data_IF_263436104556
#
_entry.id   IF_263436104556
#
_cell.length_a   1.000
_cell.length_b   1.000
_cell.length_c   1.000
_cell.angle_alpha   90.00
_cell.angle_beta   90.00
_cell.angle_gamma   90.00
#
_symmetry.space_group_name_H-M   'P 1'
#
loop_
_entity.id
_entity.type
_entity.pdbx_description
1 polymer ?
#
# COMPACT_ATOMS: atom_id res chain seq x y z
N UNK A 1 -4.86 19.34 -28.63
CA UNK A 1 -5.00 19.76 -27.31
C UNK A 1 -4.35 17.87 -26.94
N UNK A 2 -3.26 17.92 -25.70
CA UNK A 2 -2.51 16.51 -25.57
C UNK A 2 -3.03 15.47 -25.41
N UNK A 3 -3.20 14.09 -25.88
CA UNK A 3 -3.26 13.07 -25.72
C UNK A 3 -1.92 12.72 -24.38
N UNK A 4 -2.83 12.71 -23.19
CA UNK A 4 -2.26 12.11 -22.08
C UNK A 4 -2.27 10.23 -22.61
N UNK A 5 -0.90 10.08 -22.65
CA UNK A 5 -0.78 8.18 -22.74
C UNK A 5 -0.99 7.96 -21.58
N UNK A 6 -2.23 7.40 -21.45
CA UNK A 6 -2.32 6.40 -20.12
C UNK A 6 -2.19 5.13 -20.37
N UNK A 7 -1.05 4.92 -20.75
CA UNK A 7 -0.43 3.64 -20.85
C UNK A 7 -0.66 2.46 -20.13
N UNK A 8 -1.81 1.46 -20.62
CA UNK A 8 -2.48 0.19 -19.89
C UNK A 8 -1.09 -0.61 -18.99
N UNK A 9 -1.20 0.02 -17.77
CA UNK A 9 -0.27 -0.86 -16.67
C UNK A 9 -0.61 -2.33 -16.96
N UNK A 10 0.21 -3.17 -17.08
CA UNK A 10 0.21 -5.18 -17.11
C UNK A 10 -0.72 -5.37 -16.28
N UNK A 11 -1.68 -5.94 -16.38
CA UNK A 11 -2.26 -6.72 -15.18
C UNK A 11 -1.41 -7.11 -13.55
N UNK A 12 -0.43 -8.07 -14.59
CA UNK A 12 0.21 -8.36 -13.01
C UNK A 12 1.00 -7.23 -12.50
N UNK A 13 0.88 -6.17 -13.06
CA UNK A 13 1.83 -4.51 -11.75
C UNK A 13 0.68 -4.31 -10.92
N UNK A 14 -0.49 -4.75 -11.24
CA UNK A 14 -1.63 -4.16 -10.11
C UNK A 14 -1.79 -5.84 -9.17
N UNK A 15 -1.44 -7.05 -9.35
CA UNK A 15 -1.11 -7.53 -8.54
C UNK A 15 0.14 -8.01 -7.61
N UNK A 16 1.16 -7.26 -8.24
CA UNK A 16 2.43 -7.41 -7.93
C UNK A 16 2.51 -6.33 -6.64
N UNK A 17 1.54 -4.90 -6.99
CA UNK A 17 1.77 -4.25 -6.27
C UNK A 17 0.87 -5.09 -4.34
N UNK A 18 -0.40 -5.66 -4.88
CA UNK A 18 -0.91 -6.43 -4.01
C UNK A 18 -0.49 -7.04 -2.91
N UNK A 19 0.41 -7.64 -3.86
CA UNK A 19 1.70 -8.80 -2.69
C UNK A 19 2.32 -7.90 -2.07
N UNK A 20 3.21 -7.01 -2.57
CA UNK A 20 4.04 -6.08 -2.25
C UNK A 20 3.35 -5.54 -1.01
N UNK A 21 2.40 -4.90 -0.84
CA UNK A 21 1.72 -4.20 0.11
C UNK A 21 1.43 -5.45 1.26
N UNK A 22 1.06 -6.82 0.97
CA UNK A 22 0.93 -7.67 2.01
C UNK A 22 2.38 -8.50 2.49
N UNK A 23 3.54 -8.30 1.85
CA UNK A 23 5.13 -8.32 2.81
C UNK A 23 5.25 -7.23 3.65
N UNK A 24 4.88 -6.00 3.44
CA UNK A 24 5.16 -4.70 3.98
C UNK A 24 4.72 -4.83 5.33
N UNK A 25 3.17 -4.99 4.94
CA UNK A 25 2.21 -5.35 6.10
C UNK A 25 2.19 -6.43 7.25
N UNK A 26 3.20 -7.53 6.61
CA UNK A 26 3.48 -8.69 7.25
C UNK A 26 4.60 -8.24 8.11
N UNK A 27 5.59 -7.42 7.56
CA UNK A 27 7.18 -7.23 8.45
C UNK A 27 6.84 -6.16 9.56
N UNK A 28 5.93 -5.12 8.94
CA UNK A 28 5.82 -3.82 10.05
C UNK A 28 5.22 -4.26 11.16
N UNK A 29 4.21 -5.65 10.93
CA UNK A 29 3.96 -6.49 12.10
C UNK A 29 4.88 -7.19 12.73
N UNK A 30 5.51 -7.52 12.21
CA UNK A 30 7.40 -8.27 13.20
C UNK A 30 7.78 -7.36 13.46
N UNK A 31 8.23 -6.06 12.94
CA UNK A 31 8.69 -5.02 13.89
C UNK A 31 8.30 -4.64 14.87
N UNK A 32 6.76 -4.14 14.75
CA UNK A 32 6.08 -3.79 16.36
C UNK A 32 5.79 -5.02 16.92
N UNK A 33 5.73 -6.35 16.84
CA UNK A 33 5.63 -7.23 17.85
C UNK A 33 7.32 -7.27 18.46
N UNK A 34 8.36 -7.33 17.86
CA UNK A 34 9.20 -7.49 18.26
C UNK A 34 9.77 -6.16 19.09
N UNK A 35 9.74 -5.17 18.71
CA UNK A 35 9.61 -3.67 19.99
C UNK A 35 8.81 -4.03 20.99
N UNK A 36 7.41 -4.75 21.14
CA UNK A 36 7.34 -4.70 22.11
C UNK A 36 7.69 -5.68 22.97
N UNK A 37 8.55 -6.76 22.39
CA UNK A 37 8.76 -8.27 23.26
C UNK A 37 10.21 -7.02 23.86
N UNK A 38 11.15 -6.30 23.13
CA UNK A 38 12.22 -5.99 23.55
C UNK A 38 11.93 -4.90 24.54
N UNK A 39 10.58 -4.28 24.47
CA UNK A 39 10.59 -3.55 25.75
C UNK A 39 10.60 -3.76 27.14
N UNK A 40 10.26 -4.98 27.14
CA UNK A 40 9.92 -5.66 28.59
C UNK A 40 11.24 -6.57 28.85
N UNK A 41 12.45 -7.08 27.84
CA UNK A 41 13.70 -7.61 28.26
C UNK A 41 14.36 -6.52 27.61
N UNK A 42 15.01 -5.96 28.61
CA UNK A 42 16.37 -5.24 28.53
C UNK A 42 17.52 -5.62 27.49
N UNK A 43 17.59 -6.91 27.51
CA UNK A 43 18.75 -7.55 27.09
C UNK A 43 18.24 -7.67 25.32
N UNK A 44 17.09 -7.50 24.77
CA UNK A 44 16.90 -7.55 23.52
C UNK A 44 16.74 -6.28 23.15
N UNK A 45 16.80 -5.01 23.63
CA UNK A 45 16.43 -3.95 23.41
C UNK A 45 17.83 -3.38 23.25
N UNK A 46 18.50 -3.70 22.19
CA UNK A 46 20.01 -3.35 21.19
C UNK A 46 19.34 -2.18 20.26
N UNK A 47 19.67 -0.86 20.72
CA UNK A 47 18.96 0.04 19.75
C UNK A 47 19.29 -0.02 18.29
N UNK A 48 20.89 -0.51 18.37
CA UNK A 48 21.10 -1.29 17.17
C UNK A 48 20.50 -2.16 15.90
N UNK A 49 19.32 -2.93 16.70
CA UNK A 49 18.89 -4.34 16.00
C UNK A 49 17.34 -3.06 15.22
N UNK A 50 16.77 -2.49 16.82
CA UNK A 50 15.58 -1.76 16.67
C UNK A 50 15.62 -1.23 15.48
N UNK A 51 17.03 0.32 15.60
CA UNK A 51 16.76 1.09 14.44
C UNK A 51 16.88 1.15 13.35
N UNK A 52 17.19 -0.28 12.42
CA UNK A 52 17.78 -0.18 11.23
C UNK A 52 15.89 -1.30 11.05
N UNK A 53 15.32 -2.07 11.60
CA UNK A 53 14.27 -2.31 11.49
C UNK A 53 13.22 -1.38 11.39
N UNK A 54 13.01 -0.39 12.44
CA UNK A 54 12.44 0.36 12.24
C UNK A 54 12.45 1.65 11.16
N UNK A 55 13.29 1.98 10.84
CA UNK A 55 13.76 2.54 9.53
C UNK A 55 13.40 1.41 7.91
N UNK A 56 13.64 0.55 8.33
CA UNK A 56 13.12 -0.68 7.05
C UNK A 56 11.79 -0.83 6.75
N UNK A 57 11.09 -0.59 7.53
CA UNK A 57 9.60 -0.62 8.22
C UNK A 57 9.23 0.44 7.81
N UNK A 58 9.37 1.95 7.75
CA UNK A 58 9.14 3.05 7.36
C UNK A 58 9.34 3.32 5.84
N UNK A 59 10.37 2.89 5.29
CA UNK A 59 10.70 3.04 3.94
C UNK A 59 9.94 2.06 3.43
N UNK A 60 9.63 1.31 3.58
CA UNK A 60 8.98 0.26 2.79
C UNK A 60 7.65 0.40 2.93
N UNK A 61 6.73 0.94 3.89
CA UNK A 61 5.28 1.44 4.29
C UNK A 61 5.50 2.55 3.51
N UNK A 62 6.48 3.41 3.57
CA UNK A 62 6.36 4.77 2.10
C UNK A 62 6.02 4.40 0.94
N UNK A 63 6.80 3.76 0.19
CA UNK A 63 7.14 3.27 -1.21
C UNK A 63 6.19 2.32 -1.22
N UNK A 64 5.50 1.88 -0.40
CA UNK A 64 3.68 0.98 -0.88
C UNK A 64 2.73 2.29 -0.69
N UNK A 65 2.99 2.87 0.41
CA UNK A 65 1.85 4.07 -0.06
C UNK A 65 1.87 4.77 -0.88
N UNK A 66 3.06 5.33 -1.60
CA UNK A 66 3.30 5.74 -3.01
C UNK A 66 2.88 4.96 -4.12
N UNK A 67 3.11 3.77 -4.35
CA UNK A 67 2.53 2.73 -5.39
C UNK A 67 1.49 2.76 -5.13
N UNK A 68 0.55 2.58 -4.20
CA UNK A 68 -1.03 2.34 -3.76
C UNK A 68 -1.31 3.95 -4.39
N UNK A 69 -1.27 4.94 -3.97
CA UNK A 69 -1.79 6.13 -4.42
C UNK A 69 -1.72 6.46 -6.18
N UNK A 70 -0.67 6.03 -6.50
CA UNK A 70 -0.47 5.81 -7.83
C UNK A 70 -1.18 5.00 -8.93
N UNK A 71 -1.70 3.77 -7.98
CA UNK A 71 -2.30 3.03 -8.72
C UNK A 71 -4.25 2.89 -8.44
N UNK A 72 -4.53 4.11 -6.98
CA UNK A 72 -6.13 4.37 -6.96
C UNK A 72 -6.18 5.26 -8.31
N UNK A 73 -5.64 5.85 -8.39
CA UNK A 73 -5.94 7.61 -9.20
C UNK A 73 -7.50 8.37 -9.34
N UNK A 74 -8.46 7.58 -8.38
CA UNK A 74 -9.47 8.07 -8.28
C UNK A 74 -9.48 8.76 -7.08
N UNK A 75 -9.83 10.08 -6.92
CA UNK A 75 -10.56 10.88 -5.42
C UNK A 75 -11.15 10.45 -5.25
N UNK A 76 -12.79 10.53 -6.34
CA UNK A 76 -13.83 9.95 -5.83
C UNK A 76 -14.30 8.87 -6.63
N UNK A 77 -14.51 7.85 -5.17
CA UNK A 77 -14.94 6.49 -5.75
C UNK A 77 -16.71 6.71 -5.93
N UNK A 78 -17.17 7.34 -5.39
CA UNK A 78 -19.14 7.57 -6.10
C UNK A 78 -19.35 7.85 -7.23
N UNK A 79 -18.40 8.30 -7.87
CA UNK A 79 -18.43 8.14 -9.83
C UNK A 79 -17.32 7.81 -10.54
N UNK A 80 -16.86 6.44 -10.58
CA UNK A 80 -15.84 5.60 -10.94
C UNK A 80 -16.24 5.48 -12.52
N UNK A 81 -16.05 7.01 -13.08
CA UNK A 81 -17.26 6.56 -14.52
C UNK A 81 -15.80 6.07 -15.09
N UNK A 82 -16.16 5.14 -15.79
CA UNK A 82 -15.29 3.44 -16.28
C UNK A 82 -14.81 4.23 -17.97
N UNK A 83 -14.85 5.42 -18.23
CA UNK A 83 -14.23 6.07 -19.38
C UNK A 83 -12.70 6.63 -18.71
N UNK A 84 -12.43 6.75 -17.44
CA UNK A 84 -11.11 7.28 -17.27
C UNK A 84 -10.80 6.32 -16.40
N UNK A 85 -10.86 5.21 -16.14
CA UNK A 85 -10.28 4.30 -15.15
C UNK A 85 -9.60 2.99 -16.20
N UNK A 86 -8.20 2.65 -16.21
CA UNK A 86 -7.51 1.78 -17.50
C UNK A 86 -8.63 0.14 -16.89
N UNK A 87 -8.67 -0.48 -17.95
CA UNK A 87 -9.31 -2.26 -18.31
C UNK A 87 -8.05 -3.07 -16.95
N UNK A 88 -7.17 -2.62 -16.69
CA UNK A 88 -5.59 -3.04 -15.27
C UNK A 88 -6.19 -2.48 -14.12
N UNK A 89 -6.98 -1.51 -13.86
CA UNK A 89 -7.31 -1.04 -12.63
C UNK A 89 -7.78 -1.95 -11.55
N UNK A 90 -6.93 -1.54 -10.87
CA UNK A 90 -6.85 -2.28 -9.55
C UNK A 90 -8.45 -2.66 -8.48
N UNK A 91 -9.24 -2.16 -9.30
CA UNK A 91 -10.67 -2.18 -8.50
C UNK A 91 -11.50 -3.06 -9.57
N UNK A 92 -11.01 -3.44 -10.87
CA UNK A 92 -12.32 -3.86 -11.87
C UNK A 92 -12.36 -5.34 -11.63
N UNK A 93 -13.36 -5.87 -11.22
CA UNK A 93 -13.63 -7.20 -11.21
C UNK A 93 -14.42 -7.26 -10.40
N UNK A 94 -14.32 -6.91 -9.16
CA UNK A 94 -15.39 -6.92 -7.96
C UNK A 94 -17.21 -6.65 -8.49
N UNK A 95 -18.12 -7.32 -7.53
CA UNK A 95 -19.61 -7.39 -7.58
C UNK A 95 -20.05 -5.12 -7.57
N UNK A 96 -18.80 -4.96 -6.73
CA UNK A 96 -19.06 -3.25 -6.16
C UNK A 96 -17.39 -3.20 -6.65
N UNK A 97 -17.24 -2.42 -7.62
CA UNK A 97 -15.99 -1.61 -8.07
C UNK A 97 -15.71 -0.36 -7.04
N UNK A 98 -17.25 0.33 -6.83
CA UNK A 98 -17.18 1.86 -5.53
C UNK A 98 -16.71 0.86 -4.22
N UNK A 99 -16.99 -0.28 -3.62
CA UNK A 99 -16.50 -0.64 -2.27
C UNK A 99 -14.95 -1.07 -1.88
N UNK A 100 -14.32 -1.58 -3.29
CA UNK A 100 -13.20 -1.81 -3.43
C UNK A 100 -12.44 -0.67 -3.49
N UNK A 101 -13.10 0.66 -4.30
CA UNK A 101 -12.16 2.03 -4.18
C UNK A 101 -12.24 2.15 -2.66
N UNK A 102 -13.10 2.87 -2.00
CA UNK A 102 -12.95 2.88 -0.49
C UNK A 102 -12.25 2.25 0.11
N UNK A 103 -12.30 0.75 -0.13
CA UNK A 103 -11.28 0.41 0.77
C UNK A 103 -9.68 0.25 0.84
N UNK A 104 -9.18 0.35 -0.93
CA UNK A 104 -8.23 0.89 -1.16
C UNK A 104 -7.66 2.11 -0.71
N UNK A 105 -8.27 3.22 -0.67
CA UNK A 105 -8.33 4.55 -0.29
C UNK A 105 -7.98 4.81 1.02
N UNK A 106 -8.76 3.37 2.09
CA UNK A 106 -8.70 3.53 3.32
C UNK A 106 -7.46 2.78 3.78
N UNK A 107 -7.09 1.45 3.28
CA UNK A 107 -5.38 1.40 3.33
C UNK A 107 -4.34 1.81 2.67
N UNK A 108 -4.75 2.56 1.77
CA UNK A 108 -3.33 3.76 1.32
C UNK A 108 -3.26 5.09 2.38
N UNK A 109 -4.14 5.29 2.92
CA UNK A 109 -4.28 6.37 4.20
C UNK A 109 -3.53 5.60 5.53
N UNK A 110 -3.82 4.23 5.59
CA UNK A 110 -3.36 3.86 6.95
C UNK A 110 -2.05 3.41 6.73
N UNK A 111 -1.51 3.15 5.36
CA UNK A 111 0.01 2.74 4.99
C UNK A 111 1.02 4.42 5.23
N UNK A 112 0.27 5.22 4.92
CA UNK A 112 0.87 6.77 5.07
C UNK A 112 0.94 7.11 6.82
N UNK A 113 0.50 6.62 7.46
CA UNK A 113 0.71 7.03 8.80
C UNK A 113 0.94 5.84 9.39
N UNK A 114 1.73 4.83 9.45
CA UNK A 114 2.40 3.41 9.94
C UNK A 114 3.77 3.82 10.14
#
# INVERSE_FOLDING_TARGET
MPRGIASPMPAGSAMAAINFTMFVAALSWLVCLYAIVASFVPGLGVAMVLLPLDVAAVVFTFIDAIVLAAKLRAVNCSNIGARNLPSSWVGFGSADDEKRCREIQASTAFMWFL
#
